data_IF_979987961562
#
_entry.id   IF_979987961562
#
_cell.length_a   1.000
_cell.length_b   1.000
_cell.length_c   1.000
_cell.angle_alpha   90.00
_cell.angle_beta   90.00
_cell.angle_gamma   90.00
#
_symmetry.space_group_name_H-M   'P 1'
#
loop_
_entity.id
_entity.type
_entity.pdbx_description
1 polymer ?
#
# COMPACT_ATOMS: atom_id res chain seq x y z
N UNK A 1 5.00 8.55 -37.73
CA UNK A 1 4.18 8.01 -38.03
C UNK A 1 3.56 6.48 -37.18
N UNK A 2 2.58 6.53 -36.39
CA UNK A 2 2.46 6.02 -35.64
C UNK A 2 2.36 4.17 -35.95
N UNK A 3 3.19 3.49 -35.43
CA UNK A 3 3.24 2.25 -35.63
C UNK A 3 2.33 0.95 -35.85
N UNK A 4 1.50 1.48 -34.90
CA UNK A 4 0.43 0.67 -34.70
C UNK A 4 -0.90 1.40 -34.39
N UNK A 5 -2.24 0.81 -34.94
CA UNK A 5 -3.28 1.71 -34.61
C UNK A 5 -3.91 1.67 -33.46
N UNK A 6 -4.41 3.25 -33.17
CA UNK A 6 -5.16 3.30 -31.93
C UNK A 6 -5.80 1.63 -31.05
N UNK A 7 -6.74 1.06 -32.11
CA UNK A 7 -7.68 -0.46 -31.62
C UNK A 7 -6.84 -1.14 -30.95
N UNK A 8 -5.49 -1.12 -31.85
CA UNK A 8 -4.53 -2.37 -31.46
C UNK A 8 -3.89 -1.76 -30.42
N UNK A 9 -3.49 -0.30 -29.73
CA UNK A 9 -2.99 -0.18 -28.89
C UNK A 9 -3.85 -0.42 -27.15
N UNK A 10 -5.28 0.05 -27.68
CA UNK A 10 -6.53 0.04 -26.55
C UNK A 10 -6.35 -1.75 -26.03
N UNK A 11 -6.44 -2.47 -26.96
CA UNK A 11 -6.11 -4.14 -26.39
C UNK A 11 -4.91 -4.57 -26.43
N UNK A 12 -3.85 -4.19 -26.65
CA UNK A 12 -2.50 -4.12 -26.02
C UNK A 12 -2.62 -3.47 -24.20
N UNK A 13 -2.74 -2.26 -24.15
CA UNK A 13 -3.37 -1.82 -22.72
C UNK A 13 -3.88 -2.76 -21.90
N UNK A 14 -5.29 -3.07 -22.28
CA UNK A 14 -6.47 -4.03 -21.38
C UNK A 14 -5.67 -5.70 -21.90
N UNK A 15 -4.98 -6.21 -22.20
CA UNK A 15 -4.03 -7.42 -22.45
C UNK A 15 -3.20 -7.25 -20.97
N UNK A 16 -2.26 -6.46 -21.12
CA UNK A 16 -1.02 -6.15 -20.16
C UNK A 16 -1.74 -6.06 -19.07
N UNK A 17 -2.54 -4.98 -19.06
CA UNK A 17 -3.36 -4.97 -17.37
C UNK A 17 -3.94 -5.86 -17.05
N UNK A 18 -4.95 -7.12 -17.49
CA UNK A 18 -5.13 -8.54 -17.67
C UNK A 18 -4.06 -9.37 -17.13
N UNK A 19 -2.81 -9.81 -18.01
CA UNK A 19 -2.06 -10.65 -17.23
C UNK A 19 -0.85 -9.83 -15.84
N UNK A 20 -0.81 -8.78 -15.95
CA UNK A 20 -0.32 -8.28 -14.21
C UNK A 20 -1.27 -8.86 -13.53
N UNK A 21 -2.90 -8.18 -13.52
CA UNK A 21 -3.50 -8.41 -12.47
C UNK A 21 -3.89 -9.98 -11.84
N UNK A 22 -3.54 -11.10 -12.90
CA UNK A 22 -3.97 -12.37 -12.87
C UNK A 22 -2.41 -12.64 -11.75
N UNK A 23 -1.08 -12.05 -12.52
CA UNK A 23 0.04 -12.40 -11.53
C UNK A 23 0.14 -11.82 -10.40
N UNK A 24 -0.20 -10.71 -10.03
CA UNK A 24 -0.50 -10.36 -8.30
C UNK A 24 -1.32 -11.19 -8.09
N UNK A 25 -2.33 -11.62 -8.23
CA UNK A 25 -3.37 -12.43 -7.95
C UNK A 25 -2.40 -13.81 -7.29
N UNK A 26 -1.61 -14.55 -8.23
CA UNK A 26 -1.27 -15.73 -7.80
C UNK A 26 -0.48 -15.58 -6.84
N UNK A 27 0.56 -14.29 -6.49
CA UNK A 27 1.51 -13.83 -5.44
C UNK A 27 0.66 -13.44 -4.95
N UNK A 28 -0.30 -13.30 -4.31
CA UNK A 28 -1.32 -12.76 -2.95
C UNK A 28 -1.94 -14.10 -2.34
N UNK A 29 -2.50 -14.92 -3.35
CA UNK A 29 -3.01 -16.31 -3.14
C UNK A 29 -1.81 -17.54 -2.87
N UNK A 30 -0.72 -17.26 -3.21
CA UNK A 30 0.16 -18.17 -2.79
C UNK A 30 0.27 -19.13 -3.93
N UNK A 31 -0.58 -19.25 -5.04
CA UNK A 31 -0.94 -20.25 -5.93
C UNK A 31 -0.13 -20.59 -6.44
N UNK A 32 0.52 -22.18 -6.91
CA UNK A 32 1.39 -22.84 -7.50
C UNK A 32 1.23 -23.87 -8.37
N UNK A 33 0.81 -23.35 -9.69
CA UNK A 33 0.71 -24.66 -10.99
C UNK A 33 1.86 -25.23 -11.46
N UNK A 34 2.62 -25.89 -10.86
CA UNK A 34 3.84 -26.81 -11.45
C UNK A 34 4.81 -26.12 -11.58
N UNK A 35 5.67 -25.44 -12.60
CA UNK A 35 6.98 -24.58 -12.60
C UNK A 35 6.81 -23.20 -12.39
N UNK A 36 5.18 -22.27 -12.24
CA UNK A 36 4.64 -21.18 -12.28
C UNK A 36 4.37 -21.11 -10.86
N UNK A 37 5.35 -20.42 -10.40
CA UNK A 37 4.76 -19.98 -9.29
C UNK A 37 4.42 -18.06 -9.28
N UNK A 38 3.84 -17.86 -8.11
CA UNK A 38 2.97 -16.31 -8.11
C UNK A 38 4.46 -15.41 -8.74
N UNK A 39 5.54 -15.38 -7.86
CA UNK A 39 6.68 -14.69 -8.30
C UNK A 39 7.02 -14.77 -9.91
N UNK A 40 7.13 -16.18 -10.68
CA UNK A 40 7.16 -16.18 -11.70
C UNK A 40 6.32 -15.26 -12.92
N UNK A 41 4.86 -15.30 -12.04
CA UNK A 41 4.20 -15.05 -13.51
C UNK A 41 4.07 -14.07 -12.93
N UNK A 42 4.02 -13.10 -11.82
CA UNK A 42 4.03 -11.17 -11.79
C UNK A 42 5.46 -10.71 -12.42
N UNK A 43 6.44 -11.24 -12.07
CA UNK A 43 7.78 -10.56 -12.57
C UNK A 43 7.00 -10.72 -14.42
N UNK A 44 6.63 -12.01 -14.96
CA UNK A 44 6.11 -11.58 -16.48
C UNK A 44 5.10 -10.80 -16.50
N UNK A 45 4.32 -10.33 -15.90
CA UNK A 45 2.89 -9.33 -16.06
C UNK A 45 3.64 -7.66 -15.75
N UNK A 46 4.97 -7.94 -14.87
CA UNK A 46 5.50 -6.66 -14.71
C UNK A 46 6.54 -5.91 -16.21
N UNK A 47 7.09 -7.10 -16.71
CA UNK A 47 7.54 -6.81 -17.67
C UNK A 47 6.90 -7.01 -19.00
N UNK A 48 5.95 -7.17 -19.00
CA UNK A 48 4.46 -6.80 -19.99
C UNK A 48 4.14 -5.76 -20.25
N UNK A 49 3.80 -5.01 -19.07
CA UNK A 49 3.43 -3.61 -18.63
C UNK A 49 4.59 -2.79 -18.66
N UNK A 50 5.73 -2.92 -18.02
CA UNK A 50 7.18 -1.97 -18.68
C UNK A 50 7.46 -1.96 -20.48
N UNK A 51 7.13 -3.07 -21.16
CA UNK A 51 7.48 -3.09 -22.60
C UNK A 51 5.73 -2.10 -23.08
N UNK A 52 5.01 -2.40 -22.69
CA UNK A 52 3.38 -1.65 -22.86
C UNK A 52 3.63 0.03 -23.30
N UNK A 53 4.26 0.07 -21.62
CA UNK A 53 4.54 1.64 -20.97
C UNK A 53 5.40 2.26 -21.99
N UNK A 54 6.56 1.56 -22.43
CA UNK A 54 7.99 1.59 -23.54
C UNK A 54 7.06 1.97 -24.92
N UNK A 55 6.50 1.27 -25.30
CA UNK A 55 5.31 1.47 -27.10
C UNK A 55 4.63 2.81 -26.81
N UNK A 56 4.01 2.85 -25.60
CA UNK A 56 3.10 4.08 -25.79
C UNK A 56 3.77 5.58 -25.45
N UNK A 57 5.02 5.63 -25.14
CA UNK A 57 5.97 6.86 -25.30
C UNK A 57 6.02 7.21 -26.57
N UNK A 58 5.36 6.36 -27.99
CA UNK A 58 5.77 6.94 -29.38
C UNK A 58 4.23 6.76 -29.90
N UNK A 59 3.31 6.98 -28.99
CA UNK A 59 2.35 7.66 -29.58
C UNK A 59 1.93 8.93 -29.62
N UNK A 60 1.22 9.33 -30.79
CA UNK A 60 1.20 10.61 -30.88
C UNK A 60 0.18 11.37 -29.80
N UNK A 61 0.16 12.45 -29.79
CA UNK A 61 -0.89 13.43 -28.85
C UNK A 61 -2.28 13.56 -29.33
N UNK A 62 -3.20 13.06 -28.66
CA UNK A 62 -4.60 13.16 -29.73
C UNK A 62 -4.63 14.36 -29.53
N UNK A 63 -5.01 14.56 -30.92
CA UNK A 63 -5.73 16.29 -31.29
C UNK A 63 -7.11 15.93 -30.50
N UNK A 64 -7.26 16.76 -29.12
CA UNK A 64 -8.64 16.87 -28.95
C UNK A 64 -9.70 17.23 -30.22
N UNK A 65 -10.67 16.88 -29.58
CA UNK A 65 -11.78 16.91 -30.45
C UNK A 65 -11.78 18.61 -30.41
N UNK A 66 -11.97 19.59 -31.78
CA UNK A 66 -12.77 20.84 -32.02
C UNK A 66 -14.07 21.17 -31.20
N UNK A 67 -14.07 21.21 -30.17
CA UNK A 67 -15.40 22.08 -29.04
C UNK A 67 -16.13 23.01 -29.63
N UNK A 68 -15.39 23.83 -30.36
CA UNK A 68 -15.43 25.22 -31.41
C UNK A 68 -16.49 25.03 -32.49
N UNK A 69 -16.64 23.81 -32.66
CA UNK A 69 -17.86 23.48 -33.93
C UNK A 69 -19.16 22.90 -33.49
N UNK A 70 -18.98 22.69 -32.31
CA UNK A 70 -20.70 22.44 -31.43
C UNK A 70 -20.75 23.42 -30.82
N UNK A 71 -19.69 24.12 -30.15
CA UNK A 71 -20.66 25.20 -28.99
C UNK A 71 -19.46 26.79 -29.72
N UNK A 72 -19.98 27.52 -30.60
CA UNK A 72 -19.33 28.73 -31.20
C UNK A 72 -19.21 29.71 -30.03
N UNK A 73 -20.31 29.44 -29.26
CA UNK A 73 -19.62 30.51 -27.89
C UNK A 73 -18.66 30.76 -27.40
N UNK A 74 -17.69 29.48 -27.11
CA UNK A 74 -16.12 29.15 -26.51
C UNK A 74 -15.11 29.79 -27.72
N UNK A 75 -15.68 30.15 -28.72
CA UNK A 75 -14.52 30.59 -29.86
C UNK A 75 -14.31 32.07 -29.51
N UNK A 76 -15.03 33.18 -29.24
CA UNK A 76 -15.15 34.29 -29.47
C UNK A 76 -14.23 34.63 -28.08
N UNK A 77 -13.70 34.03 -27.17
CA UNK A 77 -12.81 34.40 -26.33
C UNK A 77 -10.94 34.75 -26.53
N UNK A 78 -10.92 34.11 -27.68
CA UNK A 78 -9.21 34.18 -28.16
C UNK A 78 -9.40 35.11 -29.10
N UNK A 79 -10.26 36.49 -28.62
CA UNK A 79 -9.38 37.81 -29.69
C UNK A 79 -8.43 38.48 -29.66
N UNK A 80 -7.61 37.89 -30.84
CA UNK A 80 -6.22 38.54 -32.01
C UNK A 80 -6.44 40.46 -31.12
N UNK A 81 -5.65 40.92 -30.57
CA UNK A 81 -5.67 42.14 -30.19
C UNK A 81 -5.10 43.17 -31.51
N UNK A 82 -6.24 43.84 -32.16
CA UNK A 82 -6.10 44.38 -33.21
C UNK A 82 -5.93 46.24 -32.23
N UNK A 83 -5.01 46.86 -32.15
CA UNK A 83 -4.85 48.20 -32.08
C UNK A 83 -5.53 49.25 -32.90
N UNK A 84 -6.14 49.96 -32.17
CA UNK A 84 -6.91 51.52 -33.05
C UNK A 84 -6.97 52.14 -31.79
N UNK A 85 -6.55 53.53 -32.53
CA UNK A 85 -6.15 54.52 -31.48
C UNK A 85 -6.78 55.25 -30.42
N UNK A 86 -6.20 55.80 -29.90
CA UNK A 86 -6.54 56.51 -28.47
C UNK A 86 -7.99 58.03 -28.73
N UNK A 87 -9.02 58.43 -28.51
CA UNK A 87 -9.16 60.26 -28.08
C UNK A 87 -9.36 60.05 -26.36
N UNK A 88 -8.21 60.65 -25.50
CA UNK A 88 -8.97 60.71 -24.62
C UNK A 88 -9.32 61.94 -23.66
N UNK A 89 -10.40 62.50 -23.31
CA UNK A 89 -11.47 63.15 -23.00
C UNK A 89 -12.71 62.76 -21.71
N UNK A 90 -13.10 62.03 -22.69
CA UNK A 90 -14.82 61.64 -21.96
C UNK A 90 -14.75 59.93 -20.83
N UNK A 91 -13.67 59.81 -20.64
CA UNK A 91 -14.21 58.50 -19.54
C UNK A 91 -14.44 58.38 -18.15
N UNK A 92 -14.20 59.56 -17.73
CA UNK A 92 -15.08 59.60 -16.17
C UNK A 92 -16.22 59.82 -16.31
N UNK A 93 -16.88 60.85 -17.29
CA UNK A 93 -18.20 61.11 -17.31
C UNK A 93 -19.04 60.06 -18.12
N UNK A 94 -18.31 59.06 -18.91
CA UNK A 94 -19.69 57.84 -19.37
C UNK A 94 -19.30 56.74 -18.52
N UNK A 95 -18.20 56.82 -17.62
CA UNK A 95 -18.29 55.50 -16.70
C UNK A 95 -19.50 55.50 -15.90
N UNK A 96 -19.53 57.04 -15.36
CA UNK A 96 -20.47 57.27 -14.24
C UNK A 96 -22.50 57.34 -14.70
N UNK A 97 -21.92 57.59 -16.15
CA UNK A 97 -23.41 57.17 -16.94
C UNK A 97 -23.67 55.87 -16.97
N UNK A 98 -22.63 55.26 -17.65
CA UNK A 98 -22.82 53.75 -18.04
C UNK A 98 -22.66 52.66 -16.58
N UNK A 99 -22.55 53.52 -15.75
CA UNK A 99 -22.70 52.84 -14.11
C UNK A 99 -24.47 53.24 -14.12
N UNK A 100 -24.91 54.20 -14.10
CA UNK A 100 -26.32 54.78 -13.48
C UNK A 100 -27.10 53.61 -14.76
N UNK A 101 -27.00 54.16 -16.30
CA UNK A 101 -27.33 53.13 -16.99
C UNK A 101 -27.91 51.63 -16.75
N UNK A 102 -26.45 50.60 -16.55
CA UNK A 102 -26.54 49.66 -16.08
C UNK A 102 -27.19 49.02 -14.57
N UNK A 103 -27.33 49.91 -13.43
CA UNK A 103 -28.12 49.86 -12.66
C UNK A 103 -29.77 50.18 -12.63
N UNK A 104 -29.68 51.19 -13.39
CA UNK A 104 -30.98 51.48 -14.20
C UNK A 104 -31.84 50.61 -15.06
N UNK A 105 -31.03 50.23 -15.85
CA UNK A 105 -31.58 49.28 -17.41
C UNK A 105 -31.56 47.44 -16.56
N UNK A 106 -30.79 46.66 -15.81
CA UNK A 106 -30.54 45.71 -14.87
C UNK A 106 -31.92 45.68 -14.05
N UNK A 107 -32.94 46.58 -13.53
CA UNK A 107 -33.56 46.55 -12.55
C UNK A 107 -33.11 45.94 -11.12
N UNK A 108 -32.35 46.70 -10.88
CA UNK A 108 -32.20 45.75 -9.40
C UNK A 108 -33.32 45.83 -8.72
N UNK A 109 -34.24 44.72 -8.86
CA UNK A 109 -35.50 45.03 -8.03
C UNK A 109 -35.15 44.58 -6.97
N UNK A 110 -35.63 45.09 -5.42
CA UNK A 110 -35.49 44.57 -4.37
C UNK A 110 -34.98 42.83 -3.93
N UNK A 111 -35.86 42.34 -4.65
CA UNK A 111 -35.58 41.08 -4.73
C UNK A 111 -34.16 40.47 -5.21
N UNK A 112 -33.56 41.11 -6.00
CA UNK A 112 -32.25 40.55 -6.60
C UNK A 112 -31.42 40.77 -5.28
N UNK A 113 -31.39 41.96 -4.63
CA UNK A 113 -30.20 42.21 -3.70
C UNK A 113 -30.99 41.48 -2.59
N UNK A 114 -31.91 41.19 -1.95
CA UNK A 114 -32.56 40.22 -1.27
C UNK A 114 -32.35 38.57 -1.20
N UNK A 115 -32.38 38.41 -2.28
CA UNK A 115 -31.75 36.93 -3.71
C UNK A 115 -30.55 36.89 -3.36
N UNK A 116 -29.64 37.82 -3.10
CA UNK A 116 -28.34 37.87 -3.36
C UNK A 116 -27.86 38.19 -1.84
N UNK A 117 -28.30 38.48 -0.70
CA UNK A 117 -28.12 38.09 0.61
C UNK A 117 -28.64 37.22 1.29
N UNK A 118 -29.43 36.32 0.75
CA UNK A 118 -30.15 35.24 0.94
C UNK A 118 -29.29 34.24 0.29
N UNK A 119 -28.38 34.01 -0.57
CA UNK A 119 -27.40 32.97 -1.09
C UNK A 119 -25.97 33.56 -0.34
N UNK A 120 -25.74 34.65 0.15
CA UNK A 120 -24.40 34.95 0.81
C UNK A 120 -24.47 34.55 2.30
N UNK A 121 -25.81 34.49 2.95
CA UNK A 121 -25.81 34.22 4.30
C UNK A 121 -25.94 31.91 4.05
N UNK A 122 -26.75 31.68 3.16
CA UNK A 122 -26.91 30.11 2.82
C UNK A 122 -25.50 29.88 2.17
N UNK A 123 -24.24 30.55 1.83
CA UNK A 123 -22.86 30.60 1.81
C UNK A 123 -22.14 30.09 3.06
N UNK A 124 -22.68 31.41 3.95
CA UNK A 124 -21.90 31.31 5.19
C UNK A 124 -22.32 30.09 6.18
N UNK A 125 -23.72 29.25 5.98
CA UNK A 125 -24.21 28.54 6.39
C UNK A 125 -23.60 27.45 5.87
N UNK A 126 -23.21 27.31 4.43
CA UNK A 126 -22.60 25.71 3.74
C UNK A 126 -21.34 25.85 4.55
N UNK A 127 -20.73 27.16 4.62
CA UNK A 127 -19.12 26.94 4.58
C UNK A 127 -18.53 26.57 5.95
N UNK A 128 -19.71 27.27 6.89
CA UNK A 128 -19.64 26.65 8.27
C UNK A 128 -20.17 25.27 8.48
N UNK A 129 -20.58 24.52 7.80
CA UNK A 129 -20.48 23.27 7.62
C UNK A 129 -19.51 22.42 7.55
N UNK A 130 -18.45 23.23 6.36
CA UNK A 130 -17.61 22.66 5.73
C UNK A 130 -16.11 23.09 6.41
N UNK A 131 -16.29 23.59 7.65
CA UNK A 131 -15.55 23.78 8.29
C UNK A 131 -15.00 22.60 9.58
N UNK A 132 -13.93 21.82 9.54
CA UNK A 132 -13.78 20.54 9.83
C UNK A 132 -14.29 20.40 11.53
N UNK A 133 -15.45 19.45 11.54
CA UNK A 133 -16.47 19.62 12.46
C UNK A 133 -15.34 18.64 13.60
N UNK A 134 -15.40 19.55 14.70
CA UNK A 134 -14.52 19.55 16.20
C UNK A 134 -14.51 17.35 16.33
N UNK A 135 -16.09 16.63 16.11
CA UNK A 135 -16.14 15.69 15.52
C UNK A 135 -14.86 14.95 14.86
N UNK A 136 -14.73 15.28 13.68
CA UNK A 136 -13.74 14.71 12.70
C UNK A 136 -12.22 14.89 12.93
N UNK A 137 -12.34 15.84 13.62
CA UNK A 137 -10.74 15.94 13.97
C UNK A 137 -10.12 14.82 15.28
N UNK A 138 -11.49 14.92 16.10
CA UNK A 138 -11.32 13.89 16.96
C UNK A 138 -11.07 12.24 16.71
N UNK A 139 -11.76 12.23 15.66
CA UNK A 139 -12.28 10.80 15.02
C UNK A 139 -10.75 10.51 14.48
N UNK A 140 -10.09 11.53 13.54
CA UNK A 140 -8.91 11.45 13.06
C UNK A 140 -7.58 10.96 13.93
N UNK A 141 -7.72 12.00 14.70
CA UNK A 141 -6.97 11.92 16.03
C UNK A 141 -6.97 10.57 16.61
N UNK A 142 -8.01 9.83 17.15
CA UNK A 142 -8.38 8.36 17.62
C UNK A 142 -8.18 7.63 16.91
N UNK A 143 -8.37 7.63 15.82
CA UNK A 143 -7.79 6.57 14.36
C UNK A 143 -6.41 6.58 14.17
N UNK A 144 -5.86 7.59 14.71
CA UNK A 144 -4.11 7.63 14.71
C UNK A 144 -3.75 7.04 16.17
N UNK A 145 -4.55 7.11 17.03
CA UNK A 145 -3.70 6.63 17.94
C UNK A 145 -4.15 5.01 18.25
N UNK A 146 -5.14 4.60 17.81
CA UNK A 146 -5.84 3.43 17.35
C UNK A 146 -4.49 2.69 16.51
N UNK A 147 -4.21 3.00 15.27
CA UNK A 147 -3.03 2.97 14.95
C UNK A 147 -1.18 2.81 15.50
N UNK A 148 -1.38 3.60 16.24
CA UNK A 148 0.14 3.50 17.11
C UNK A 148 0.20 2.91 18.38
N UNK A 149 -1.13 2.42 18.76
CA UNK A 149 -1.13 1.34 19.45
C UNK A 149 -1.35 0.00 19.09
N UNK A 150 -2.03 -0.16 17.63
CA UNK A 150 -1.68 -1.61 16.84
C UNK A 150 -0.49 -1.79 16.54
N UNK A 151 0.61 -0.92 16.05
CA UNK A 151 1.86 -1.09 15.98
C UNK A 151 2.38 -1.43 16.97
N UNK A 152 2.91 -0.57 18.41
CA UNK A 152 3.36 -1.51 19.41
C UNK A 152 2.61 -2.64 19.63
N UNK A 153 1.38 -2.74 19.61
CA UNK A 153 0.57 -4.93 19.83
C UNK A 153 1.69 -5.54 18.91
N UNK A 154 1.60 -5.26 17.71
CA UNK A 154 2.49 -5.70 16.52
C UNK A 154 3.73 -6.20 16.74
N UNK A 155 4.66 -4.95 17.29
CA UNK A 155 6.02 -5.22 17.96
C UNK A 155 5.77 -5.79 18.80
N UNK A 156 5.43 -5.90 20.03
CA UNK A 156 5.39 -7.02 21.19
C UNK A 156 5.26 -8.71 20.47
N UNK A 157 4.36 -8.38 19.51
CA UNK A 157 3.97 -9.92 19.23
C UNK A 157 5.22 -10.40 18.11
N UNK A 158 5.98 -9.49 17.60
CA UNK A 158 6.97 -10.16 16.45
C UNK A 158 8.03 -10.42 17.99
N UNK A 159 8.45 -9.74 18.73
CA UNK A 159 9.09 -10.21 19.81
C UNK A 159 8.94 -11.23 20.62
N UNK A 160 7.69 -11.17 20.61
CA UNK A 160 7.25 -12.49 21.61
C UNK A 160 7.54 -14.03 20.58
N UNK A 161 7.43 -13.86 19.32
CA UNK A 161 7.66 -14.84 18.30
C UNK A 161 9.14 -15.37 18.30
N UNK A 162 9.75 -14.38 18.09
CA UNK A 162 11.27 -14.09 18.56
C UNK A 162 11.75 -15.38 19.22
N UNK A 163 11.53 -14.72 20.84
CA UNK A 163 11.62 -14.99 22.15
C UNK A 163 11.22 -16.44 22.34
N UNK A 164 9.99 -17.17 21.67
CA UNK A 164 9.85 -18.65 21.27
C UNK A 164 10.44 -19.10 20.64
N UNK A 165 11.42 -18.49 19.53
CA UNK A 165 11.86 -19.25 18.37
C UNK A 165 13.37 -19.53 19.28
N UNK A 166 13.36 -18.91 19.93
CA UNK A 166 14.87 -19.12 21.02
C UNK A 166 14.81 -20.10 21.84
N UNK A 167 13.66 -19.92 22.35
CA UNK A 167 13.39 -20.80 23.45
C UNK A 167 13.44 -22.17 23.38
N UNK A 168 12.62 -22.84 21.85
CA UNK A 168 12.02 -23.55 20.98
C UNK A 168 13.91 -24.06 20.96
N UNK A 169 14.94 -23.23 19.65
CA UNK A 169 15.84 -23.61 19.52
C UNK A 169 16.65 -24.30 20.82
N UNK A 170 16.43 -23.30 22.11
CA UNK A 170 17.31 -24.00 23.45
C UNK A 170 16.44 -25.16 23.98
N UNK A 171 15.39 -25.87 23.67
CA UNK A 171 15.04 -26.32 24.55
C UNK A 171 15.38 -27.63 23.57
N UNK A 172 15.50 -27.60 22.21
CA UNK A 172 15.98 -28.42 21.24
C UNK A 172 17.42 -28.70 21.70
N UNK A 173 18.29 -28.06 21.56
CA UNK A 173 19.68 -28.12 22.25
C UNK A 173 19.75 -28.82 23.50
N UNK A 174 18.98 -28.05 24.56
CA UNK A 174 19.14 -29.11 25.95
C UNK A 174 18.82 -30.61 25.39
N UNK A 175 17.70 -31.04 24.85
CA UNK A 175 16.82 -32.31 24.52
C UNK A 175 18.10 -33.07 24.04
N UNK A 176 19.25 -32.67 22.93
CA UNK A 176 20.24 -33.10 22.67
C UNK A 176 21.09 -33.43 23.14
N UNK A 177 21.56 -32.70 24.73
CA UNK A 177 22.33 -32.58 25.49
C UNK A 177 22.01 -33.80 26.43
N UNK A 178 20.51 -33.39 26.72
CA UNK A 178 20.06 -34.77 27.83
C UNK A 178 20.37 -35.72 27.17
N UNK A 179 19.69 -36.32 25.64
CA UNK A 179 20.03 -37.62 25.35
C UNK A 179 21.43 -38.23 24.95
N UNK A 180 22.65 -36.94 24.98
CA UNK A 180 23.77 -37.74 24.89
C UNK A 180 24.24 -38.33 26.56
N UNK A 181 24.15 -36.99 27.08
CA UNK A 181 24.14 -37.50 28.77
C UNK A 181 23.81 -38.85 29.26
N UNK A 182 22.15 -39.13 29.37
CA UNK A 182 21.81 -40.18 28.96
C UNK A 182 22.56 -41.47 28.65
N UNK A 183 22.90 -41.25 27.11
CA UNK A 183 23.72 -42.27 26.50
C UNK A 183 25.45 -42.50 27.02
N UNK A 184 26.40 -41.13 27.36
CA UNK A 184 27.29 -41.42 28.13
C UNK A 184 27.08 -42.45 29.91
N UNK A 185 25.67 -42.25 30.49
CA UNK A 185 25.47 -42.34 31.62
C UNK A 185 24.93 -44.22 31.16
N UNK A 186 24.44 -44.57 30.56
CA UNK A 186 24.48 -45.69 30.27
C UNK A 186 25.61 -46.73 30.17
N UNK A 187 26.68 -46.35 29.06
CA UNK A 187 27.89 -46.47 29.02
C UNK A 187 28.57 -46.86 30.33
N UNK A 188 28.68 -45.57 31.08
CA UNK A 188 29.50 -46.02 32.31
C UNK A 188 28.68 -46.82 33.46
N UNK A 189 27.31 -46.93 33.15
CA UNK A 189 26.23 -47.80 34.17
C UNK A 189 26.77 -50.00 33.53
N UNK A 190 27.46 -49.83 32.24
CA UNK A 190 27.60 -50.81 32.02
C UNK A 190 28.72 -51.16 31.75
N UNK A 191 29.78 -50.18 32.00
CA UNK A 191 30.96 -50.21 32.33
C UNK A 191 31.11 -50.82 34.24
N UNK A 192 30.31 -49.82 34.78
CA UNK A 192 30.20 -50.15 36.17
C UNK A 192 29.88 -51.74 36.47
N UNK A 193 28.70 -52.23 35.82
CA UNK A 193 27.92 -53.71 35.81
C UNK A 193 29.25 -54.62 35.69
N UNK A 194 30.13 -54.31 34.69
CA UNK A 194 31.10 -55.49 34.09
C UNK A 194 32.42 -55.55 35.29
N UNK A 195 32.57 -54.18 35.79
CA UNK A 195 33.56 -54.16 36.82
C UNK A 195 33.35 -55.01 38.04
N UNK A 196 32.01 -54.87 38.28
CA UNK A 196 31.41 -55.19 39.61
C UNK A 196 31.30 -56.97 39.46
N UNK A 197 30.82 -57.03 38.60
CA UNK A 197 31.16 -58.86 37.53
C UNK A 197 32.24 -59.45 38.13
N UNK A 198 33.41 -58.80 37.46
CA UNK A 198 34.68 -58.95 37.23
C UNK A 198 35.13 -59.25 38.90
N UNK A 199 34.55 -57.99 39.57
CA UNK A 199 35.06 -58.43 41.08
C UNK A 199 34.76 -59.70 41.95
N UNK A 200 33.04 -59.82 41.85
CA UNK A 200 32.72 -60.65 41.92
C UNK A 200 33.13 -62.25 41.73
N UNK A 201 33.73 -62.20 40.39
CA UNK A 201 34.33 -63.32 39.46
C UNK A 201 35.34 -63.72 40.20
N UNK A 202 36.22 -62.75 40.66
CA UNK A 202 37.64 -62.67 41.39
C UNK A 202 37.32 -63.35 42.84
N UNK A 203 37.04 -62.14 43.71
CA UNK A 203 36.09 -62.64 44.91
C UNK A 203 35.89 -64.42 44.99
N UNK A 204 34.42 -64.84 44.03
CA UNK A 204 34.03 -66.03 43.88
C UNK A 204 35.68 -67.40 43.63
N UNK A 205 36.03 -66.82 42.84
CA UNK A 205 37.50 -67.66 42.29
C UNK A 205 38.46 -67.73 44.09
N UNK A 206 38.84 -66.55 44.45
CA UNK A 206 39.64 -66.20 45.90
C UNK A 206 39.19 -67.50 46.78
N UNK A 207 37.27 -66.88 47.00
CA UNK A 207 36.93 -68.32 48.16
C UNK A 207 36.97 -69.60 48.01
N UNK A 208 36.65 -69.97 46.67
CA UNK A 208 36.66 -71.17 45.88
C UNK A 208 37.94 -71.70 46.20
N UNK A 209 39.21 -70.74 45.90
CA UNK A 209 40.62 -71.19 46.15
C UNK A 209 40.73 -71.70 47.47
N UNK A 210 40.30 -70.62 48.40
CA UNK A 210 40.67 -70.80 50.49
C UNK A 210 39.44 -71.71 50.97
N UNK A 211 38.21 -72.08 50.08
CA UNK A 211 38.04 -73.77 50.52
C UNK A 211 38.23 -74.79 50.37
N UNK A 212 39.13 -75.02 49.03
CA UNK A 212 39.55 -76.06 48.66
C UNK A 212 41.33 -76.25 49.05
N UNK A 213 41.07 -75.44 50.97
CA UNK A 213 42.70 -75.60 51.17
C UNK A 213 42.52 -76.30 52.49
N UNK A 214 41.76 -76.97 52.81
CA UNK A 214 41.05 -77.07 53.99
C UNK A 214 40.82 -78.75 53.52
#
# INVERSE_FOLDING_TARGET
MALLSKKTMNFAYGMGAAVVIVGALFKITHFEIGPLTGTVMLSVGLLTEAAIFALSAFEPVDNELDWTRVYPELAHGHNKVKRLEENPSDEKGLLSQKLDVMLKEAKIDGELISSLGTSIKNFEDAARAIAPSSESIASTKKYGEELANAAAQMESLNSLYRVQLESASKNTEANNEIADNASKLKEQMQSMTANIASLNNVYGGMLSAMNNKG
#
